data_IF_478545071146
#
_entry.id   IF_478545071146
#
_cell.length_a   1.000
_cell.length_b   1.000
_cell.length_c   1.000
_cell.angle_alpha   90.00
_cell.angle_beta   90.00
_cell.angle_gamma   90.00
#
_symmetry.space_group_name_H-M   'P 1'
#
loop_
_entity.id
_entity.type
_entity.pdbx_description
1 polymer ?
#
# COMPACT_ATOMS: atom_id res chain seq x y z
N UNK A 1 12.68 -20.76 3.90
CA UNK A 1 13.84 -21.65 4.04
C UNK A 1 14.65 -20.33 5.34
N UNK A 2 14.57 -20.33 6.57
CA UNK A 2 15.25 -19.56 7.61
C UNK A 2 16.55 -18.68 7.01
N UNK A 3 16.93 -17.41 7.21
CA UNK A 3 18.28 -17.00 6.41
C UNK A 3 19.25 -17.43 7.70
N UNK A 4 20.08 -18.16 7.04
CA UNK A 4 21.62 -18.01 7.82
C UNK A 4 22.50 -17.00 8.08
N UNK A 5 21.85 -16.26 6.94
CA UNK A 5 22.98 -14.34 7.28
C UNK A 5 22.82 -13.74 8.47
N UNK A 6 23.51 -13.36 8.92
CA UNK A 6 23.54 -12.17 9.89
C UNK A 6 24.40 -10.82 9.44
N UNK A 7 24.79 -10.06 10.46
CA UNK A 7 24.85 -9.18 10.03
C UNK A 7 24.77 -8.12 8.48
N UNK A 8 25.57 -7.27 7.96
CA UNK A 8 25.24 -6.44 6.60
C UNK A 8 24.43 -7.35 6.06
N UNK A 9 25.48 -8.68 5.53
CA UNK A 9 24.27 -9.50 4.18
C UNK A 9 22.71 -9.69 4.38
N UNK A 10 22.37 -9.51 5.86
CA UNK A 10 21.29 -9.91 5.92
C UNK A 10 20.31 -8.93 5.46
N UNK A 11 20.50 -7.61 5.81
CA UNK A 11 20.11 -6.23 5.37
C UNK A 11 20.27 -6.06 3.69
N UNK A 12 21.31 -6.52 3.38
CA UNK A 12 21.48 -6.38 1.80
C UNK A 12 20.41 -7.62 1.43
N UNK A 13 20.23 -8.96 1.98
CA UNK A 13 19.19 -10.00 1.05
C UNK A 13 18.05 -9.52 1.47
N UNK A 14 17.65 -8.49 3.03
CA UNK A 14 16.33 -8.06 2.95
C UNK A 14 15.63 -7.20 2.03
N UNK A 15 16.69 -5.91 1.81
CA UNK A 15 15.99 -5.18 0.74
C UNK A 15 16.14 -5.52 -0.29
N UNK A 16 16.60 -6.70 -0.93
CA UNK A 16 16.57 -7.48 -2.25
C UNK A 16 15.26 -8.10 -2.35
N UNK A 17 14.74 -8.39 -1.14
CA UNK A 17 13.44 -9.46 -1.12
C UNK A 17 12.00 -8.43 -1.15
N UNK A 18 12.31 -7.12 -0.04
CA UNK A 18 11.33 -5.96 -0.71
C UNK A 18 11.41 -5.08 -2.07
N UNK A 19 12.50 -5.26 -2.97
CA UNK A 19 12.27 -4.86 -4.48
C UNK A 19 11.33 -5.79 -4.65
N UNK A 20 12.24 -7.02 -4.75
CA UNK A 20 10.94 -8.12 -5.33
C UNK A 20 9.64 -8.39 -5.50
N UNK A 21 8.92 -8.16 -4.55
CA UNK A 21 7.73 -7.33 -3.66
C UNK A 21 7.63 -6.78 -4.20
N UNK A 22 7.87 -5.15 -4.29
CA UNK A 22 7.47 -4.08 -5.09
C UNK A 22 7.28 -4.55 -6.68
N UNK A 23 8.45 -4.67 -6.88
CA UNK A 23 8.52 -5.12 -8.90
C UNK A 23 7.16 -6.40 -9.06
N UNK A 24 6.88 -7.47 -8.33
CA UNK A 24 5.50 -7.89 -8.24
C UNK A 24 4.33 -7.48 -8.25
N UNK A 25 4.24 -6.59 -7.51
CA UNK A 25 3.31 -5.96 -6.87
C UNK A 25 2.76 -4.90 -8.26
N UNK A 26 4.11 -4.25 -8.61
CA UNK A 26 3.53 -2.84 -9.37
C UNK A 26 3.40 -4.05 -11.05
N UNK A 27 4.26 -5.37 -11.42
CA UNK A 27 3.62 -5.97 -12.76
C UNK A 27 2.17 -6.32 -12.53
N UNK A 28 2.16 -6.96 -11.35
CA UNK A 28 0.43 -8.09 -11.62
C UNK A 28 -0.46 -7.20 -10.92
N UNK A 29 -0.49 -5.75 -10.02
CA UNK A 29 -1.49 -5.18 -9.50
C UNK A 29 -1.96 -4.07 -10.24
N UNK A 30 -3.09 -3.93 -11.05
CA UNK A 30 -3.15 -2.54 -11.07
C UNK A 30 -4.01 -1.52 -10.67
N UNK A 31 -4.52 -1.83 -9.35
CA UNK A 31 -4.57 -0.98 -8.20
C UNK A 31 -3.45 -0.30 -7.57
N UNK A 32 -2.39 -1.03 -7.30
CA UNK A 32 -0.57 -0.68 -6.73
C UNK A 32 -0.20 0.38 -7.34
N UNK A 33 -0.52 0.01 -9.18
CA UNK A 33 -0.07 0.86 -9.98
C UNK A 33 -0.51 2.61 -10.00
N UNK A 34 -2.06 2.72 -10.17
CA UNK A 34 -2.93 3.69 -9.82
C UNK A 34 -2.57 4.24 -8.57
N UNK A 35 -2.37 3.52 -7.17
CA UNK A 35 -2.64 4.37 -5.94
C UNK A 35 -0.52 4.94 -5.85
N UNK A 36 0.01 4.16 -6.18
CA UNK A 36 1.31 4.48 -6.31
C UNK A 36 1.27 5.92 -6.63
N UNK A 37 0.89 5.89 -8.51
CA UNK A 37 0.67 7.55 -8.82
C UNK A 37 -0.08 8.35 -8.25
N UNK A 38 -1.09 7.61 -7.59
CA UNK A 38 -1.61 8.65 -6.92
C UNK A 38 -0.90 9.70 -5.55
N UNK A 39 -0.18 8.55 -5.02
CA UNK A 39 0.80 9.14 -3.51
C UNK A 39 1.84 10.13 -4.36
N UNK A 40 2.40 9.89 -5.19
CA UNK A 40 3.32 10.89 -6.37
C UNK A 40 2.68 11.90 -6.31
N UNK A 41 2.01 12.13 -7.23
CA UNK A 41 1.10 13.25 -7.57
C UNK A 41 0.60 14.07 -6.79
N UNK A 42 -0.09 13.52 -5.81
CA UNK A 42 -0.38 14.22 -4.72
C UNK A 42 0.40 14.61 -3.74
N UNK A 43 1.87 13.98 -3.13
CA UNK A 43 2.68 14.82 -2.25
C UNK A 43 3.32 15.55 -2.78
N UNK A 44 3.48 15.54 -4.35
CA UNK A 44 4.05 16.75 -5.04
C UNK A 44 3.30 18.02 -5.19
N UNK A 45 1.62 17.52 -5.32
CA UNK A 45 0.78 18.49 -4.99
C UNK A 45 0.89 19.63 -3.97
N UNK A 46 0.92 18.70 -3.11
CA UNK A 46 1.13 18.74 -1.59
C UNK A 46 2.33 19.60 -0.99
N UNK A 47 3.17 19.63 -1.78
CA UNK A 47 4.60 20.77 -1.40
C UNK A 47 4.56 22.44 -2.37
N UNK A 48 3.14 22.54 -3.40
CA UNK A 48 2.89 23.81 -3.42
C UNK A 48 1.83 24.35 -2.81
N UNK A 49 1.07 24.01 -2.06
CA UNK A 49 0.17 23.74 -1.16
C UNK A 49 0.55 24.73 0.51
N UNK A 50 0.01 26.19 0.60
CA UNK A 50 0.06 26.58 1.35
C UNK A 50 -0.31 26.12 3.11
N UNK A 51 0.49 25.06 3.40
CA UNK A 51 -0.18 24.31 4.76
C UNK A 51 2.01 24.32 5.05
N UNK A 52 1.15 24.10 7.04
CA UNK A 52 1.89 23.86 7.67
C UNK A 52 2.76 22.57 7.36
N UNK A 53 4.04 22.43 8.25
CA UNK A 53 4.71 21.31 7.71
C UNK A 53 4.16 19.74 8.10
N UNK A 54 3.49 20.00 9.39
CA UNK A 54 2.63 19.13 10.25
C UNK A 54 1.47 18.52 9.25
N UNK A 55 0.63 18.98 8.52
CA UNK A 55 -0.30 18.74 8.05
C UNK A 55 0.47 18.85 6.52
N UNK A 56 1.21 18.98 6.36
CA UNK A 56 1.66 18.18 5.24
C UNK A 56 2.30 17.03 5.60
N UNK A 57 3.09 16.76 6.27
CA UNK A 57 3.42 15.50 6.31
C UNK A 57 2.24 14.39 6.78
N UNK A 58 1.14 14.95 7.90
CA UNK A 58 0.09 13.90 7.67
C UNK A 58 -0.98 14.08 6.18
N UNK A 59 -0.88 14.48 4.94
CA UNK A 59 -1.28 14.63 4.09
C UNK A 59 -0.70 13.48 3.29
N UNK A 60 0.86 13.87 3.61
CA UNK A 60 1.56 12.72 2.32
C UNK A 60 1.42 11.01 3.88
N UNK A 61 1.55 11.00 4.94
CA UNK A 61 1.59 9.89 5.48
C UNK A 61 0.24 9.00 5.30
N UNK A 62 -0.92 9.90 4.96
CA UNK A 62 -2.22 9.03 4.67
C UNK A 62 -2.00 8.30 3.46
N UNK A 63 -1.25 8.71 2.09
CA UNK A 63 -1.00 8.42 1.36
C UNK A 63 -0.31 7.15 1.03
N UNK A 64 0.53 6.86 2.08
CA UNK A 64 1.61 5.89 2.22
C UNK A 64 0.65 4.41 2.67
N UNK A 65 -0.18 4.88 3.99
CA UNK A 65 -1.21 4.12 4.20
C UNK A 65 -2.42 3.56 3.11
N UNK A 66 -2.56 3.90 2.03
CA UNK A 66 -3.23 3.52 0.85
C UNK A 66 -2.11 2.12 0.19
N UNK A 67 -1.12 2.84 0.16
CA UNK A 67 0.09 1.83 -0.72
C UNK A 67 0.23 0.73 -0.10
N UNK A 68 0.20 0.99 1.48
CA UNK A 68 0.66 -0.39 2.97
C UNK A 68 -0.43 -0.81 2.32
N UNK A 69 -1.62 -0.74 2.67
CA UNK A 69 -2.91 -1.29 2.90
C UNK A 69 -2.86 -2.39 1.34
N UNK A 70 -2.75 -1.98 0.00
CA UNK A 70 -2.62 -2.36 -1.06
C UNK A 70 -1.82 -3.37 -1.15
N UNK A 71 -0.50 -3.03 -0.88
CA UNK A 71 0.42 -4.32 -0.62
C UNK A 71 -0.25 -5.46 0.03
N UNK A 72 -0.67 -5.21 1.40
CA UNK A 72 -1.41 -6.17 2.04
C UNK A 72 -2.79 -6.95 1.21
N UNK A 73 -3.10 -6.40 0.79
CA UNK A 73 -4.85 -6.71 0.00
C UNK A 73 -3.71 -7.83 -1.49
N UNK A 74 -2.98 -7.07 -2.05
CA UNK A 74 -2.57 -7.75 -2.59
C UNK A 74 -1.76 -9.43 -2.72
N UNK A 75 -0.94 -9.03 -1.26
CA UNK A 75 -0.61 -10.40 -0.66
C UNK A 75 -1.27 -11.81 -0.84
N UNK A 76 -2.26 -10.78 0.24
CA UNK A 76 -3.92 -11.54 0.71
C UNK A 76 -4.49 -12.53 -0.74
N UNK A 77 -4.36 -11.93 -1.61
CA UNK A 77 -4.91 -11.70 -2.99
C UNK A 77 -3.86 -13.09 -3.27
N UNK A 78 -2.99 -13.07 -3.82
CA UNK A 78 -1.77 -14.08 -4.24
C UNK A 78 -1.46 -15.29 -3.29
N UNK A 79 -1.84 -15.14 -2.21
CA UNK A 79 -2.12 -16.47 -0.98
C UNK A 79 -3.35 -17.28 -1.40
N UNK A 80 -4.61 -16.29 -1.55
CA UNK A 80 -5.94 -16.76 -1.96
C UNK A 80 -5.83 -17.75 -3.09
N UNK A 81 -5.25 -16.75 -4.51
CA UNK A 81 -5.34 -17.45 -5.64
C UNK A 81 -4.70 -19.10 -6.22
N UNK A 82 -3.43 -18.64 -5.18
CA UNK A 82 -2.60 -20.37 -5.44
C UNK A 82 -3.26 -21.42 -5.04
N UNK A 83 -4.95 -21.33 -4.18
CA UNK A 83 -5.43 -22.20 -3.45
C UNK A 83 -6.15 -23.23 -4.27
N UNK A 84 -6.53 -22.56 -5.61
CA UNK A 84 -7.48 -23.17 -6.55
C UNK A 84 -8.57 -22.88 -7.11
N UNK A 85 -9.11 -23.24 -8.40
CA UNK A 85 -10.25 -21.76 -9.16
C UNK A 85 -11.83 -22.67 -8.21
N UNK A 86 -11.51 -23.33 -7.34
CA UNK A 86 -12.85 -23.70 -6.37
C UNK A 86 -13.41 -22.49 -5.15
N UNK A 87 -14.05 -22.31 -5.73
CA UNK A 87 -14.77 -20.60 -4.90
C UNK A 87 -14.79 -20.91 -3.75
N UNK A 88 -13.98 -21.02 -2.21
CA UNK A 88 -14.32 -21.28 -1.13
C UNK A 88 -14.19 -19.84 -0.66
N UNK A 89 -15.77 -19.83 0.08
CA UNK A 89 -16.68 -18.74 1.19
C UNK A 89 -15.60 -17.85 1.75
N UNK A 90 -15.01 -18.36 2.58
CA UNK A 90 -13.81 -17.92 3.05
C UNK A 90 -12.52 -17.36 2.60
N UNK A 91 -12.40 -17.68 1.69
CA UNK A 91 -11.51 -17.33 0.45
C UNK A 91 -12.32 -15.83 -0.46
N UNK A 92 -13.32 -15.55 -1.07
CA UNK A 92 -13.89 -14.41 -0.83
C UNK A 92 -14.07 -13.48 -0.06
N UNK A 93 -14.32 -13.67 1.35
CA UNK A 93 -13.93 -13.30 2.64
C UNK A 93 -12.71 -12.06 2.64
N UNK A 94 -12.01 -13.36 2.37
CA UNK A 94 -10.51 -12.90 2.84
C UNK A 94 -10.09 -11.46 1.85
N UNK A 95 -10.39 -11.73 -0.09
CA UNK A 95 -10.78 -10.90 -0.42
C UNK A 95 -11.82 -9.34 -0.28
N UNK A 96 -12.25 -9.89 0.41
CA UNK A 96 -13.60 -8.45 0.45
C UNK A 96 -13.01 -7.93 1.67
N UNK A 97 -12.31 -8.29 2.36
CA UNK A 97 -11.72 -7.73 3.85
C UNK A 97 -10.22 -6.86 3.29
N UNK A 98 -9.74 -7.60 2.40
CA UNK A 98 -8.37 -6.71 1.88
C UNK A 98 -8.55 -5.61 1.11
N UNK A 99 -9.23 -5.45 0.57
CA UNK A 99 -10.31 -4.54 -0.48
C UNK A 99 -10.78 -3.46 0.55
N UNK A 100 -11.81 -3.99 1.15
CA UNK A 100 -11.98 -3.40 2.71
C UNK A 100 -11.27 -2.10 3.04
N UNK A 101 -9.70 -2.64 3.63
CA UNK A 101 -8.88 -1.92 3.99
C UNK A 101 -8.38 -0.93 3.18
N UNK A 102 -8.23 -0.89 2.02
CA UNK A 102 -7.83 -0.47 1.01
C UNK A 102 -8.53 0.70 0.82
N UNK A 103 -10.09 0.47 0.90
CA UNK A 103 -11.52 1.78 0.82
C UNK A 103 -11.04 2.15 2.01
N UNK A 104 -11.09 1.80 3.23
CA UNK A 104 -10.94 2.35 4.45
C UNK A 104 -9.52 3.75 4.42
N UNK A 105 -8.49 2.81 3.87
CA UNK A 105 -7.60 4.01 3.70
C UNK A 105 -7.65 4.70 2.82
N UNK A 106 -8.24 5.18 2.04
CA UNK A 106 -8.85 6.36 0.57
C UNK A 106 -9.61 6.98 1.33
N UNK A 107 -10.64 6.49 2.39
CA UNK A 107 -11.22 7.25 3.03
C UNK A 107 -10.60 8.24 4.52
N UNK A 108 -10.13 7.67 4.86
CA UNK A 108 -8.78 8.14 5.71
C UNK A 108 -8.24 9.11 5.03
N UNK A 109 -7.79 9.15 3.24
CA UNK A 109 -7.21 10.04 3.20
C UNK A 109 -7.76 11.15 2.69
N UNK A 110 -9.17 11.00 2.13
CA UNK A 110 -10.13 11.85 1.72
C UNK A 110 -10.28 12.84 3.23
N UNK A 111 -10.61 12.90 4.17
CA UNK A 111 -10.97 12.82 5.89
C UNK A 111 -9.67 14.09 6.07
N UNK A 112 -8.71 13.78 5.98
CA UNK A 112 -7.54 14.37 6.08
C UNK A 112 -7.08 15.14 5.19
N UNK A 113 -7.08 15.35 4.40
CA UNK A 113 -7.18 16.24 2.85
C UNK A 113 -8.30 17.64 3.01
N UNK A 114 -9.73 16.93 2.81
CA UNK A 114 -10.77 17.62 3.73
C UNK A 114 -10.70 18.37 4.53
N UNK A 115 -10.26 17.65 5.56
CA UNK A 115 -10.36 18.50 7.09
C UNK A 115 -9.12 19.91 6.82
N UNK A 116 -7.54 19.37 5.94
CA UNK A 116 -6.78 20.20 6.04
C UNK A 116 -6.68 21.27 4.91
N UNK A 117 -7.71 21.30 3.96
CA UNK A 117 -8.00 22.41 2.95
C UNK A 117 -9.27 23.13 2.86
N UNK A 118 -10.32 22.87 3.94
CA UNK A 118 -11.71 23.12 3.97
C UNK A 118 -12.21 23.55 5.33
N UNK A 119 -11.38 23.08 6.59
CA UNK A 119 -11.66 23.53 7.85
C UNK A 119 -10.74 24.49 8.46
#
# INVERSE_FOLDING_TARGET
>A
MKPGATGLKRIIDATGYSIQGLKAAWINEAAFRQESILLVVMTVISFFMPVTKIERLMMISSLFIVVIAELINSAIEAVVDRIGPERHELSGRAKDIGSAAVFVALVLVAIIWGSILFL
#
